data_IF_242661888148
#
_entry.id   IF_242661888148
#
_cell.length_a   1.000
_cell.length_b   1.000
_cell.length_c   1.000
_cell.angle_alpha   90.00
_cell.angle_beta   90.00
_cell.angle_gamma   90.00
#
_symmetry.space_group_name_H-M   'P 1'
#
loop_
_entity.id
_entity.type
_entity.pdbx_description
1 polymer ?
#
# COMPACT_ATOMS: atom_id res chain seq x y z
N UNK A 1 23.63 -13.18 -19.84
CA UNK A 1 22.93 -14.29 -19.01
C UNK A 1 23.27 -13.75 -17.71
N UNK A 2 21.99 -13.04 -16.75
CA UNK A 2 22.81 -13.00 -15.51
C UNK A 2 22.61 -14.17 -14.60
N UNK A 3 23.76 -14.57 -14.01
CA UNK A 3 24.38 -15.62 -13.00
C UNK A 3 23.83 -15.55 -11.44
N UNK A 4 22.41 -15.73 -11.92
CA UNK A 4 21.65 -15.81 -10.52
C UNK A 4 20.91 -17.00 -10.32
N UNK A 5 21.50 -17.94 -9.84
CA UNK A 5 20.73 -19.12 -9.32
C UNK A 5 19.41 -18.54 -8.60
N UNK A 6 18.22 -19.59 -9.07
CA UNK A 6 16.86 -18.89 -8.64
C UNK A 6 15.71 -20.15 -8.64
N UNK A 7 14.23 -19.50 -7.81
CA UNK A 7 12.86 -20.31 -8.49
C UNK A 7 12.71 -19.52 -9.03
N UNK A 8 12.18 -20.38 -10.41
CA UNK A 8 11.56 -19.67 -11.08
C UNK A 8 9.68 -20.49 -10.96
N UNK A 9 9.02 -19.60 -10.65
CA UNK A 9 7.31 -19.54 -10.95
C UNK A 9 6.76 -19.07 -12.04
N UNK A 10 6.04 -20.03 -12.74
CA UNK A 10 5.18 -19.79 -13.60
C UNK A 10 3.66 -19.70 -12.89
N UNK A 11 2.88 -18.00 -12.03
CA UNK A 11 1.84 -18.28 -12.13
C UNK A 11 0.48 -19.28 -13.17
N UNK A 12 -0.39 -19.38 -12.18
CA UNK A 12 -1.34 -19.94 -12.87
C UNK A 12 -2.32 -19.18 -14.07
N UNK A 13 -2.52 -18.04 -13.68
CA UNK A 13 -3.40 -16.55 -14.44
C UNK A 13 -2.22 -16.12 -15.60
N UNK A 14 -1.26 -16.97 -15.88
CA UNK A 14 -0.77 -17.22 -17.39
C UNK A 14 0.44 -15.20 -17.34
N UNK A 15 0.33 -14.80 -16.48
CA UNK A 15 1.69 -13.63 -16.80
C UNK A 15 3.14 -14.20 -16.45
N UNK A 16 3.84 -13.01 -16.79
CA UNK A 16 5.06 -12.94 -16.02
C UNK A 16 5.64 -14.33 -15.36
N UNK A 17 6.78 -15.24 -15.13
CA UNK A 17 7.20 -15.82 -14.69
C UNK A 17 7.98 -15.08 -12.82
N UNK A 18 7.69 -15.47 -12.24
CA UNK A 18 8.46 -14.82 -11.00
C UNK A 18 9.53 -15.30 -10.38
N UNK A 19 10.45 -14.42 -10.55
CA UNK A 19 11.95 -14.72 -10.04
C UNK A 19 11.84 -14.67 -8.50
N UNK A 20 11.96 -15.61 -7.41
CA UNK A 20 12.40 -16.32 -6.61
C UNK A 20 14.25 -16.16 -6.40
N UNK A 21 14.67 -15.57 -6.03
CA UNK A 21 16.22 -15.25 -5.46
C UNK A 21 16.45 -14.36 -4.29
N UNK A 22 17.68 -14.22 -4.07
CA UNK A 22 18.28 -13.58 -2.78
C UNK A 22 17.09 -12.15 -2.93
N UNK A 23 17.94 -11.38 -4.08
CA UNK A 23 17.30 -10.44 -4.24
C UNK A 23 15.64 -10.10 -4.55
N UNK A 24 14.92 -10.90 -4.79
CA UNK A 24 13.46 -11.25 -5.11
C UNK A 24 12.80 -12.46 -4.02
N UNK A 25 12.34 -12.53 -3.13
CA UNK A 25 11.79 -13.13 -2.41
C UNK A 25 10.15 -12.65 -1.47
N UNK A 26 9.14 -13.95 -1.55
CA UNK A 26 8.26 -13.50 -0.66
C UNK A 26 8.28 -13.15 0.62
N UNK A 27 6.90 -12.05 0.54
CA UNK A 27 7.05 -11.37 2.17
C UNK A 27 5.93 -12.34 2.93
N UNK A 28 6.19 -12.53 3.90
CA UNK A 28 5.46 -12.99 4.92
C UNK A 28 4.74 -11.86 6.01
N UNK A 29 2.77 -11.87 5.32
CA UNK A 29 2.04 -10.70 5.88
C UNK A 29 2.22 -11.23 7.48
N UNK A 30 2.33 -10.54 8.22
CA UNK A 30 2.28 -10.14 9.82
C UNK A 30 1.05 -9.70 10.51
N UNK A 31 0.58 -8.47 9.69
CA UNK A 31 -0.56 -7.40 10.27
C UNK A 31 -1.17 -6.79 9.92
N UNK A 32 -2.03 -6.17 9.15
CA UNK A 32 -3.27 -4.78 8.79
C UNK A 32 -3.26 -4.34 10.27
N UNK A 33 -2.94 -2.94 9.88
CA UNK A 33 -3.07 -2.53 11.35
C UNK A 33 -3.45 -1.02 11.36
N UNK A 34 -4.98 -1.18 11.67
CA UNK A 34 -5.92 0.30 11.11
C UNK A 34 -5.65 1.40 12.41
N UNK A 35 -5.22 2.18 12.56
CA UNK A 35 -5.30 3.37 13.36
C UNK A 35 -6.02 4.58 13.35
N UNK A 36 -6.89 4.71 14.46
CA UNK A 36 -7.84 6.01 14.03
C UNK A 36 -7.12 6.89 15.27
N UNK A 37 -7.21 8.66 14.57
CA UNK A 37 -6.32 9.20 15.78
C UNK A 37 -7.16 9.33 16.69
N UNK A 38 -8.47 9.61 16.52
CA UNK A 38 -8.57 9.43 18.40
C UNK A 38 -8.97 8.08 19.43
N UNK A 39 -9.20 7.00 18.54
CA UNK A 39 -9.12 5.80 18.99
C UNK A 39 -7.81 5.09 19.65
N UNK A 40 -7.69 4.30 20.56
CA UNK A 40 -8.81 4.10 21.34
C UNK A 40 -8.77 5.03 22.88
N UNK A 41 -7.68 6.10 22.38
CA UNK A 41 -7.31 6.96 23.56
C UNK A 41 -7.75 8.63 22.49
N UNK A 42 -8.29 9.36 22.76
CA UNK A 42 -8.16 10.56 21.85
C UNK A 42 -7.25 11.74 22.75
N UNK A 43 -6.78 12.44 21.61
CA UNK A 43 -5.59 13.17 22.26
C UNK A 43 -4.00 12.63 22.27
N UNK A 44 -3.92 11.34 21.97
CA UNK A 44 -2.59 10.66 22.53
C UNK A 44 -2.46 10.69 20.81
N UNK A 45 -1.36 11.01 20.58
CA UNK A 45 -0.65 11.32 19.59
C UNK A 45 0.33 10.19 18.97
N UNK A 46 0.90 10.04 19.87
CA UNK A 46 1.68 8.73 19.87
C UNK A 46 0.36 7.70 20.28
N UNK A 47 0.51 6.60 18.65
CA UNK A 47 -0.40 5.33 18.53
C UNK A 47 0.53 4.22 18.86
N UNK A 48 0.45 3.00 19.21
CA UNK A 48 0.90 1.93 19.02
C UNK A 48 0.38 0.38 19.34
N UNK A 49 0.61 -0.52 18.39
CA UNK A 49 -0.32 -1.68 18.14
C UNK A 49 0.81 -2.70 18.55
N UNK A 50 0.75 -4.16 19.33
CA UNK A 50 1.84 -5.14 20.04
C UNK A 50 0.95 -6.17 18.49
N UNK A 51 2.04 -6.55 18.00
CA UNK A 51 2.46 -7.52 17.16
C UNK A 51 3.05 -8.73 17.85
N UNK A 52 2.66 -10.01 18.62
CA UNK A 52 3.70 -11.12 18.87
C UNK A 52 4.07 -11.28 17.86
N UNK A 53 5.56 -11.73 18.63
CA UNK A 53 6.73 -12.30 17.04
C UNK A 53 7.00 -11.37 15.93
N UNK A 54 6.64 -10.24 16.21
CA UNK A 54 7.15 -9.31 14.89
C UNK A 54 8.54 -9.10 15.09
N UNK A 55 9.10 -8.92 16.12
CA UNK A 55 10.80 -8.96 16.59
C UNK A 55 11.28 -9.99 15.71
N UNK A 56 10.81 -11.10 15.50
CA UNK A 56 11.67 -12.57 14.68
C UNK A 56 11.70 -11.96 12.89
N UNK A 57 11.30 -11.09 12.70
CA UNK A 57 11.41 -10.39 11.71
C UNK A 57 11.73 -8.89 11.01
N UNK A 58 12.58 -9.10 9.74
CA UNK A 58 13.14 -7.71 9.01
C UNK A 58 11.63 -7.14 8.82
N UNK A 59 11.21 -5.70 9.06
CA UNK A 59 9.33 -5.72 8.82
C UNK A 59 9.57 -4.90 7.55
N UNK A 60 8.41 -4.46 6.84
CA UNK A 60 8.06 -4.05 5.70
C UNK A 60 7.17 -3.57 6.07
N UNK A 61 6.95 -2.30 5.86
CA UNK A 61 5.50 -1.32 6.47
C UNK A 61 5.35 -0.84 4.89
N UNK A 62 3.89 -1.66 4.56
CA UNK A 62 3.43 -0.54 3.12
C UNK A 62 2.42 0.37 3.83
N UNK A 63 2.46 1.49 4.17
CA UNK A 63 1.81 2.78 4.70
C UNK A 63 0.94 2.91 3.40
N UNK A 64 -0.45 3.33 3.88
CA UNK A 64 -1.91 3.67 2.93
C UNK A 64 -2.32 4.73 3.88
N UNK A 65 -3.20 5.51 3.35
CA UNK A 65 -3.89 6.84 4.15
C UNK A 65 -3.28 7.54 4.97
N UNK A 66 -2.13 8.41 5.22
CA UNK A 66 -1.63 8.50 6.23
C UNK A 66 -1.64 10.27 6.29
N UNK A 67 -2.24 11.05 5.74
CA UNK A 67 -3.07 12.20 5.81
C UNK A 67 -4.44 11.97 5.82
N UNK A 68 -5.58 12.59 6.85
CA UNK A 68 -6.22 13.24 6.51
C UNK A 68 -7.18 14.44 6.50
N UNK A 69 -8.02 14.71 7.01
CA UNK A 69 -8.59 16.41 6.89
C UNK A 69 -10.48 15.70 6.86
N UNK A 70 -10.76 16.72 8.08
CA UNK A 70 -11.94 16.91 8.63
C UNK A 70 -12.16 18.31 8.50
N UNK A 71 -13.76 18.32 8.28
CA UNK A 71 -14.20 20.02 8.22
C UNK A 71 -15.43 20.02 9.53
N UNK A 72 -15.23 20.75 10.43
CA UNK A 72 -16.20 21.27 11.52
C UNK A 72 -16.35 22.78 12.27
N UNK A 73 -16.99 23.53 11.46
CA UNK A 73 -16.43 24.97 11.14
C UNK A 73 -15.48 25.57 10.56
N UNK A 74 -14.33 24.57 10.37
CA UNK A 74 -13.14 25.11 9.65
C UNK A 74 -12.54 23.68 9.23
N UNK A 75 -11.71 23.60 8.85
CA UNK A 75 -10.88 22.29 7.92
C UNK A 75 -10.04 22.55 8.82
N UNK A 76 -8.98 21.16 8.84
CA UNK A 76 -8.47 20.52 9.95
C UNK A 76 -7.65 19.62 9.22
N UNK A 77 -6.04 19.10 8.95
CA UNK A 77 -5.25 18.76 8.76
C UNK A 77 -5.05 17.29 9.82
N UNK A 78 -5.09 15.74 9.65
CA UNK A 78 -4.44 15.36 10.65
C UNK A 78 -3.34 13.89 9.96
N UNK A 79 -2.32 14.11 9.88
CA UNK A 79 -1.14 13.27 9.40
C UNK A 79 -0.60 12.43 10.29
N UNK A 80 -0.48 11.57 9.96
CA UNK A 80 1.30 10.54 10.37
C UNK A 80 2.81 11.43 9.95
N UNK A 81 3.40 12.16 10.59
CA UNK A 81 4.46 12.49 10.89
C UNK A 81 5.51 11.72 10.87
N UNK A 82 5.55 10.33 11.57
CA UNK A 82 6.32 9.21 11.61
C UNK A 82 5.75 7.91 12.29
N UNK A 83 6.34 6.57 11.61
CA UNK A 83 5.69 5.30 12.21
C UNK A 83 7.24 4.54 11.97
N UNK A 84 7.00 3.50 12.78
CA UNK A 84 8.28 2.50 12.87
C UNK A 84 7.83 1.56 13.78
N UNK A 85 8.59 0.42 13.69
CA UNK A 85 8.91 -0.86 14.77
C UNK A 85 9.97 -1.01 15.44
N UNK A 86 9.52 -1.15 16.90
CA UNK A 86 10.29 -1.91 17.68
C UNK A 86 10.31 -2.99 18.51
N UNK A 87 11.12 -4.00 18.28
CA UNK A 87 10.99 -5.73 18.82
C UNK A 87 9.49 -6.02 18.23
N UNK A 88 8.48 -6.28 18.93
CA UNK A 88 6.88 -6.36 18.85
C UNK A 88 5.64 -5.73 18.94
N UNK A 89 6.51 -4.45 18.65
CA UNK A 89 5.40 -3.44 18.63
C UNK A 89 5.55 -2.17 17.63
N UNK A 90 4.62 -2.18 17.24
CA UNK A 90 4.46 -1.15 15.89
C UNK A 90 4.10 0.22 16.52
N UNK A 91 4.40 1.21 16.04
CA UNK A 91 4.53 2.68 16.19
C UNK A 91 4.30 3.63 15.27
N UNK A 92 3.21 4.90 15.89
CA UNK A 92 3.00 5.90 15.32
C UNK A 92 3.03 7.04 15.58
N UNK A 93 3.17 8.56 14.99
CA UNK A 93 3.04 9.77 16.05
C UNK A 93 2.16 10.71 14.81
N UNK A 94 1.19 10.80 15.46
CA UNK A 94 0.10 11.89 14.69
C UNK A 94 1.09 13.29 14.88
N UNK A 95 1.07 13.75 13.25
CA UNK A 95 1.56 15.52 13.69
C UNK A 95 0.54 16.40 14.20
N UNK A 96 -0.82 16.38 13.82
CA UNK A 96 -2.01 16.93 14.08
C UNK A 96 -3.42 15.87 14.16
N UNK A 97 -4.29 16.20 15.64
CA UNK A 97 -5.48 15.53 15.68
C UNK A 97 -6.83 16.40 15.52
N UNK A 98 -7.80 15.65 14.80
CA UNK A 98 -8.60 15.66 14.44
C UNK A 98 -9.79 15.75 15.13
N UNK A 99 -11.22 16.00 14.89
CA UNK A 99 -12.34 15.71 15.46
C UNK A 99 -13.02 14.72 15.49
N UNK A 100 -13.79 13.97 15.95
CA UNK A 100 -14.25 12.43 16.01
C UNK A 100 -15.35 12.31 14.71
N UNK A 101 -15.38 13.52 14.48
CA UNK A 101 -16.82 13.55 13.10
C UNK A 101 -16.39 14.62 12.09
N UNK A 102 -17.15 14.58 10.71
CA UNK A 102 -16.68 15.46 9.92
C UNK A 102 -15.58 14.77 8.74
N UNK A 103 -15.47 14.12 8.44
CA UNK A 103 -14.29 13.82 7.74
C UNK A 103 -15.02 14.11 6.07
N UNK A 104 -13.71 14.42 5.60
CA UNK A 104 -14.20 14.80 4.20
C UNK A 104 -14.19 13.66 3.10
N UNK A 105 -14.76 14.18 1.88
CA UNK A 105 -15.37 12.73 0.87
C UNK A 105 -14.07 11.93 0.69
N UNK A 106 -14.51 10.57 0.47
CA UNK A 106 -13.24 9.18 0.92
C UNK A 106 -12.49 9.53 1.92
N UNK A 107 -12.39 9.69 2.86
CA UNK A 107 -11.90 9.70 4.26
C UNK A 107 -12.71 8.80 5.19
N UNK A 108 -12.28 7.81 5.66
CA UNK A 108 -12.71 7.47 6.81
C UNK A 108 -12.11 7.40 8.27
N UNK A 109 -11.45 8.48 8.26
CA UNK A 109 -10.54 8.88 9.24
C UNK A 109 -9.56 7.93 9.60
N UNK A 110 -9.05 6.96 8.64
CA UNK A 110 -8.38 5.57 9.60
C UNK A 110 -7.47 5.64 8.50
N UNK A 111 -5.68 5.27 9.56
CA UNK A 111 -4.41 5.32 8.79
C UNK A 111 -4.56 3.74 8.76
N UNK A 112 -3.77 3.08 7.32
CA UNK A 112 -3.71 1.56 7.86
C UNK A 112 -2.11 1.50 6.81
N UNK A 113 -1.51 0.19 7.67
CA UNK A 113 -0.34 -0.19 8.24
C UNK A 113 -0.47 -1.52 7.25
N UNK A 114 -0.04 -2.42 6.69
CA UNK A 114 -0.07 -3.32 6.19
C UNK A 114 1.63 -3.88 6.40
N UNK A 115 1.91 -4.72 7.08
CA UNK A 115 3.23 -4.97 7.85
C UNK A 115 3.37 -6.27 6.90
N UNK A 116 4.37 -6.60 6.43
CA UNK A 116 5.41 -8.12 6.04
C UNK A 116 6.60 -7.80 6.82
N UNK A 117 7.14 -9.11 6.12
CA UNK A 117 8.32 -9.77 7.24
C UNK A 117 8.86 -10.74 6.22
N UNK A 118 10.42 -10.18 7.08
CA UNK A 118 11.28 -11.28 5.94
C UNK A 118 11.62 -11.99 7.61
N UNK A 119 11.86 -13.32 7.94
CA UNK A 119 12.42 -14.15 9.03
C UNK A 119 14.12 -13.39 8.84
N UNK A 120 14.47 -12.90 10.10
CA UNK A 120 16.03 -12.06 10.42
C UNK A 120 16.81 -13.89 10.50
N UNK A 121 16.15 -15.03 11.27
CA UNK A 121 17.03 -16.36 11.47
C UNK A 121 16.28 -17.61 11.07
N UNK A 122 16.68 -18.43 10.68
CA UNK A 122 15.96 -19.93 10.81
C UNK A 122 15.18 -20.36 11.69
N UNK A 123 14.02 -20.80 12.04
CA UNK A 123 12.90 -21.04 12.93
C UNK A 123 13.20 -21.97 13.32
N UNK A 124 13.99 -22.70 14.76
CA UNK A 124 13.75 -24.36 15.66
C UNK A 124 12.57 -24.80 14.46
N UNK A 125 12.63 -25.96 14.58
CA UNK A 125 11.43 -27.03 14.06
C UNK A 125 10.54 -26.53 13.18
N UNK A 126 10.80 -25.97 12.26
CA UNK A 126 10.55 -25.30 10.79
C UNK A 126 10.78 -26.21 9.90
N UNK A 127 10.31 -26.08 8.82
CA UNK A 127 10.29 -26.72 7.36
C UNK A 127 10.02 -25.86 6.34
N UNK A 128 10.19 -25.85 4.88
CA UNK A 128 10.12 -24.70 3.82
C UNK A 128 10.74 -24.74 3.17
N UNK A 129 10.76 -23.72 2.01
CA UNK A 129 11.76 -23.43 0.94
C UNK A 129 12.72 -22.29 1.73
N UNK A 130 13.99 -23.00 2.07
CA UNK A 130 15.02 -22.03 1.91
C UNK A 130 15.95 -21.12 0.90
N UNK A 131 15.92 -19.79 0.92
CA UNK A 131 16.19 -19.22 -0.21
C UNK A 131 17.80 -18.57 0.14
N UNK A 132 18.87 -19.15 0.41
CA UNK A 132 20.06 -18.70 0.89
C UNK A 132 21.17 -18.42 -0.15
N UNK A 133 21.85 -17.27 -0.42
CA UNK A 133 22.59 -17.77 -1.01
C UNK A 133 24.43 -17.67 -1.36
N UNK A 134 24.39 -17.26 0.21
CA UNK A 134 26.00 -17.02 0.64
C UNK A 134 25.93 -17.88 2.38
N UNK A 135 26.95 -19.11 2.21
CA UNK A 135 27.50 -19.88 3.50
C UNK A 135 28.68 -18.95 4.23
N UNK A 136 29.13 -17.52 3.86
CA UNK A 136 30.31 -16.71 4.71
C UNK A 136 29.50 -15.23 4.86
N UNK A 137 28.41 -14.90 4.60
CA UNK A 137 28.44 -13.17 4.77
C UNK A 137 27.03 -13.03 6.01
N UNK A 138 27.46 -12.98 7.02
CA UNK A 138 26.52 -12.21 8.37
C UNK A 138 25.19 -12.30 8.10
N UNK A 139 24.24 -13.25 8.86
CA UNK A 139 23.29 -13.60 7.78
C UNK A 139 22.11 -12.13 8.57
N UNK A 140 22.10 -11.19 7.50
CA UNK A 140 21.13 -9.82 7.82
C UNK A 140 19.67 -10.33 7.44
N UNK A 141 19.57 -11.42 6.62
CA UNK A 141 18.12 -11.56 6.24
C UNK A 141 17.68 -13.07 5.62
N UNK A 142 17.31 -14.10 6.78
CA UNK A 142 17.28 -15.47 6.42
C UNK A 142 15.85 -15.26 5.71
N UNK A 143 15.94 -15.98 4.22
CA UNK A 143 14.70 -15.63 2.97
C UNK A 143 14.11 -17.16 3.32
N UNK A 144 12.81 -17.21 3.74
CA UNK A 144 12.58 -18.82 3.68
C UNK A 144 10.73 -18.42 3.72
N UNK A 145 10.33 -19.36 2.71
CA UNK A 145 8.69 -19.44 2.41
C UNK A 145 8.23 -20.94 3.58
N UNK A 146 7.62 -20.64 4.81
CA UNK A 146 7.77 -21.73 5.73
C UNK A 146 6.26 -22.17 6.11
N UNK A 147 6.26 -23.27 6.70
CA UNK A 147 4.76 -23.71 6.86
C UNK A 147 4.07 -22.64 7.85
N UNK A 148 4.35 -21.89 8.37
CA UNK A 148 4.34 -20.79 9.36
C UNK A 148 3.72 -19.28 8.26
N UNK A 149 4.16 -19.42 7.45
CA UNK A 149 4.15 -17.72 6.71
C UNK A 149 3.24 -18.27 5.73
N UNK A 150 2.34 -16.75 6.09
CA UNK A 150 0.80 -16.11 5.65
C UNK A 150 0.94 -15.68 4.38
N UNK A 151 1.55 -15.51 2.99
CA UNK A 151 1.80 -14.85 2.09
C UNK A 151 0.32 -14.41 1.55
N UNK A 152 0.99 -12.89 1.28
CA UNK A 152 -0.13 -11.86 0.41
C UNK A 152 0.02 -12.59 -1.46
N UNK A 153 -1.05 -12.76 -1.95
CA UNK A 153 -0.45 -13.25 -3.53
C UNK A 153 -1.63 -11.86 -4.21
N UNK A 154 -0.63 -11.73 -5.80
CA UNK A 154 -1.78 -10.74 -6.75
C UNK A 154 -2.38 -11.99 -6.68
N UNK A 155 -3.78 -11.09 -6.88
CA UNK A 155 -5.13 -11.93 -7.20
C UNK A 155 -6.17 -11.34 -8.29
N UNK A 156 -5.25 -9.99 -8.96
CA UNK A 156 -5.51 -8.95 -10.05
C UNK A 156 -4.50 -8.58 -10.56
N UNK A 157 -4.21 -8.85 -11.48
CA UNK A 157 -3.03 -7.72 -12.95
C UNK A 157 -3.85 -7.96 -14.23
N UNK A 158 -4.36 -6.36 -14.76
CA UNK A 158 -4.92 -6.20 -15.99
C UNK A 158 -4.96 -4.65 -16.18
N UNK A 159 -4.40 -4.83 -17.30
CA UNK A 159 -4.84 -3.15 -18.00
C UNK A 159 -6.08 -3.38 -18.09
N UNK A 160 -6.76 -2.21 -17.38
CA UNK A 160 -8.54 -1.45 -17.41
C UNK A 160 -8.72 -0.23 -18.24
N UNK A 161 -9.38 0.19 -18.55
CA UNK A 161 -9.81 1.42 -18.93
C UNK A 161 -10.88 2.27 -18.20
N UNK A 162 -10.12 3.32 -17.54
CA UNK A 162 -11.46 4.25 -17.04
C UNK A 162 -11.88 5.34 -17.54
N UNK A 163 -13.34 5.07 -18.19
CA UNK A 163 -14.02 6.26 -18.88
C UNK A 163 -14.42 7.32 -18.21
N UNK A 164 -14.65 8.67 -18.69
CA UNK A 164 -15.19 9.98 -17.62
C UNK A 164 -15.73 10.71 -17.99
N UNK A 165 -17.09 11.26 -17.07
CA UNK A 165 -18.10 12.02 -17.75
C UNK A 165 -17.52 13.55 -18.22
N UNK A 166 -18.83 14.16 -18.91
CA UNK A 166 -18.38 15.50 -19.16
C UNK A 166 -18.24 16.66 -17.98
N UNK A 167 -17.98 16.01 -17.05
CA UNK A 167 -17.35 17.00 -15.79
C UNK A 167 -15.55 16.42 -15.67
N UNK A 168 -15.12 15.18 -16.23
CA UNK A 168 -14.22 14.92 -16.18
C UNK A 168 -14.07 13.72 -14.68
N UNK A 169 -14.82 13.07 -14.79
CA UNK A 169 -15.03 12.63 -13.07
C UNK A 169 -15.70 10.88 -13.91
N UNK A 170 -14.41 9.77 -13.03
CA UNK A 170 -14.66 8.66 -13.68
C UNK A 170 -14.32 7.73 -12.56
N UNK A 171 -14.84 6.20 -12.42
CA UNK A 171 -14.17 5.50 -11.29
C UNK A 171 -14.20 4.00 -12.55
N UNK A 172 -13.22 3.25 -11.80
CA UNK A 172 -13.75 1.86 -11.92
C UNK A 172 -13.52 0.89 -10.43
N UNK A 173 -14.53 0.27 -10.09
CA UNK A 173 -14.70 -0.13 -9.18
C UNK A 173 -13.90 -1.63 -8.73
N UNK A 174 -12.82 -2.24 -7.77
CA UNK A 174 -12.69 -3.33 -7.46
C UNK A 174 -13.84 -4.20 -8.01
N UNK A 175 -13.26 -5.03 -8.83
CA UNK A 175 -14.22 -6.64 -9.14
C UNK A 175 -14.81 -7.50 -7.56
N UNK A 176 -16.00 -7.81 -7.77
CA UNK A 176 -16.48 -8.27 -6.34
C UNK A 176 -16.09 -9.41 -5.93
N UNK A 177 -15.69 -10.22 -7.44
CA UNK A 177 -15.11 -12.00 -7.00
C UNK A 177 -13.52 -12.00 -6.38
N UNK A 178 -13.16 -10.50 -6.25
CA UNK A 178 -11.42 -10.84 -5.45
C UNK A 178 -11.69 -11.21 -4.03
N UNK A 179 -10.56 -12.48 -4.19
CA UNK A 179 -10.89 -13.11 -2.77
C UNK A 179 -10.04 -12.36 -1.71
N UNK A 180 -10.81 -12.61 -0.62
CA UNK A 180 -10.81 -11.40 0.75
C UNK A 180 -10.53 -10.27 0.39
N UNK A 181 -11.60 -9.56 -0.76
CA UNK A 181 -11.66 -8.21 -1.10
C UNK A 181 -11.14 -7.03 0.08
N UNK A 182 -11.53 -7.63 1.32
CA UNK A 182 -11.07 -6.59 2.34
C UNK A 182 -9.99 -6.03 2.71
N UNK A 183 -9.14 -6.94 2.40
CA UNK A 183 -7.43 -7.12 2.44
C UNK A 183 -6.80 -6.46 1.45
N UNK A 184 -7.99 -6.13 0.28
CA UNK A 184 -6.85 -5.62 -0.76
C UNK A 184 -6.01 -4.56 -0.46
N UNK A 185 -4.82 -4.64 -1.42
CA UNK A 185 -3.79 -3.76 -1.62
C UNK A 185 -3.12 -3.29 -2.90
N UNK A 186 -3.59 -2.29 -3.13
CA UNK A 186 -3.86 -1.59 -4.81
C UNK A 186 -2.57 -0.49 -4.88
N UNK A 187 -2.04 -1.08 -6.31
CA UNK A 187 -0.91 -0.85 -6.99
C UNK A 187 -1.54 -0.46 -8.45
N UNK A 188 -1.31 0.90 -8.65
CA UNK A 188 -2.07 1.48 -9.94
C UNK A 188 -0.46 2.45 -10.85
N UNK A 189 -0.96 2.43 -12.04
CA UNK A 189 0.18 2.85 -13.18
C UNK A 189 -1.15 3.61 -14.14
N UNK A 190 -1.05 4.99 -14.08
CA UNK A 190 -1.60 5.00 -15.61
C UNK A 190 -0.56 4.69 -16.49
N UNK A 191 -1.59 4.88 -17.98
CA UNK A 191 -0.51 4.24 -19.02
C UNK A 191 -0.07 5.70 -19.69
N UNK A 192 -1.23 7.40 -19.14
CA UNK A 192 -0.55 8.57 -19.84
C UNK A 192 -0.11 9.20 -18.80
N UNK A 193 0.89 10.02 -19.06
CA UNK A 193 1.08 10.78 -17.73
C UNK A 193 -0.01 11.97 -17.32
N UNK A 194 -1.27 12.14 -18.17
CA UNK A 194 -2.26 13.17 -17.86
C UNK A 194 -3.28 12.68 -17.32
N UNK A 195 -3.08 11.35 -17.06
CA UNK A 195 -4.35 10.27 -16.20
C UNK A 195 -4.01 10.71 -14.65
N UNK A 196 -5.12 11.50 -14.06
CA UNK A 196 -4.98 11.93 -12.28
C UNK A 196 -6.01 10.76 -11.65
N UNK A 197 -5.09 9.87 -10.63
CA UNK A 197 -5.37 8.70 -9.84
C UNK A 197 -5.40 9.16 -8.97
N UNK A 198 -6.51 8.30 -8.13
CA UNK A 198 -7.07 8.30 -6.81
C UNK A 198 -7.40 6.41 -6.15
N UNK A 199 -6.93 5.73 -5.41
CA UNK A 199 -7.73 4.65 -4.65
C UNK A 199 -8.30 5.28 -3.53
N UNK A 200 -9.95 5.16 -4.21
CA UNK A 200 -11.15 5.60 -2.87
C UNK A 200 -10.82 4.28 -1.85
N UNK A 201 -10.40 3.50 -0.90
CA UNK A 201 -10.58 2.46 -0.18
C UNK A 201 -11.70 2.35 0.38
N UNK A 202 -12.30 3.08 1.16
CA UNK A 202 -13.58 3.00 1.43
C UNK A 202 -14.48 2.64 0.48
N UNK A 203 -14.68 2.67 -0.42
CA UNK A 203 -15.63 2.47 -1.97
C UNK A 203 -15.20 1.21 -2.41
N UNK A 204 -14.23 1.00 -2.35
CA UNK A 204 -13.35 -0.05 -3.55
C UNK A 204 -13.17 0.17 -4.80
N UNK A 205 -12.60 1.42 -5.32
CA UNK A 205 -12.89 1.88 -6.48
C UNK A 205 -11.45 2.73 -6.44
N UNK A 206 -11.26 2.68 -7.87
CA UNK A 206 -9.74 3.62 -8.49
C UNK A 206 -10.97 5.05 -9.16
N UNK A 207 -10.48 5.38 -9.06
CA UNK A 207 -10.89 7.18 -8.99
C UNK A 207 -10.09 7.91 -9.94
N UNK A 208 -10.82 8.45 -10.84
CA UNK A 208 -9.79 9.10 -12.28
C UNK A 208 -10.24 10.54 -12.60
N UNK A 209 -9.51 11.23 -12.61
CA UNK A 209 -9.52 12.79 -13.92
C UNK A 209 -8.82 12.79 -14.69
N UNK A 210 -9.83 12.78 -16.19
CA UNK A 210 -9.65 12.14 -17.43
C UNK A 210 -9.30 10.70 -17.61
N UNK A 211 -10.26 10.26 -19.13
CA UNK A 211 -10.15 8.95 -19.12
C UNK A 211 -8.90 8.66 -19.58
N UNK A 212 -8.37 7.14 -19.01
CA UNK A 212 -7.47 6.11 -20.34
C UNK A 212 -7.29 5.23 -19.48
N UNK A 213 -6.43 4.67 -20.48
CA UNK A 213 -5.57 3.14 -19.52
C UNK A 213 -4.86 3.50 -18.49
N UNK A 214 -5.25 2.32 -17.01
CA UNK A 214 -4.45 2.31 -16.01
C UNK A 214 -4.35 0.37 -15.79
N UNK A 215 -2.78 0.16 -15.27
CA UNK A 215 -2.56 -0.76 -15.33
C UNK A 215 -2.91 -0.64 -13.90
N UNK A 216 -3.24 -2.05 -12.94
CA UNK A 216 -4.07 -2.53 -11.76
C UNK A 216 -3.20 -3.84 -11.08
N UNK A 217 -2.57 -3.76 -10.39
CA UNK A 217 -2.36 -4.87 -9.40
C UNK A 217 -3.14 -4.87 -7.90
N UNK A 218 -3.77 -6.10 -7.71
CA UNK A 218 -3.88 -6.37 -5.89
C UNK A 218 -3.76 -7.48 -5.53
N UNK A 219 -2.98 -7.54 -4.79
CA UNK A 219 -2.50 -8.37 -3.60
C UNK A 219 -3.81 -7.99 -2.91
N UNK A 220 -3.83 -9.36 -2.39
CA UNK A 220 -4.70 -9.92 -1.26
C UNK A 220 -4.11 -11.15 -0.16
N UNK A 221 -4.02 -10.69 1.38
CA UNK A 221 -3.93 -12.24 2.02
C UNK A 221 -5.24 -12.48 3.06
N UNK A 222 -4.52 -13.60 3.34
CA UNK A 222 -5.46 -14.40 4.25
C UNK A 222 -6.46 -15.46 3.42
N UNK A 223 -6.07 -15.96 2.33
CA UNK A 223 -6.54 -16.77 1.39
C UNK A 223 -6.48 -18.31 1.29
N UNK A 224 -7.76 -18.45 0.66
CA UNK A 224 -7.97 -20.23 1.56
C UNK A 224 -7.37 -20.75 -0.12
N UNK A 225 -5.94 -21.06 -0.23
CA UNK A 225 -5.21 -21.57 -1.45
C UNK A 225 -5.05 -22.84 -1.44
N UNK A 226 -5.34 -23.16 -2.62
CA UNK A 226 -5.32 -24.40 -3.42
C UNK A 226 -4.00 -25.02 -3.74
N UNK A 227 -3.98 -26.47 -3.75
CA UNK A 227 -2.19 -26.60 -4.13
C UNK A 227 -2.03 -26.50 -5.42
N UNK A 228 -0.68 -26.11 -5.31
CA UNK A 228 -0.66 -25.97 -6.45
C UNK A 228 -0.17 -27.14 -7.57
N UNK A 229 0.26 -27.14 -8.96
CA UNK A 229 0.12 -28.61 -10.22
C UNK A 229 2.49 -28.57 -9.48
N UNK A 230 2.93 -27.45 -9.19
CA UNK A 230 4.08 -26.98 -8.49
C UNK A 230 4.44 -26.95 -7.54
N UNK A 231 5.30 -26.35 -6.68
CA UNK A 231 5.71 -26.09 -5.28
C UNK A 231 4.73 -26.05 -4.56
N UNK A 232 4.01 -27.04 -3.22
CA UNK A 232 3.30 -26.64 -2.76
C UNK A 232 3.84 -26.93 -0.72
N UNK A 233 3.45 -26.08 -0.16
CA UNK A 233 3.93 -26.16 1.25
C UNK A 233 2.80 -25.83 1.56
N UNK A 234 2.86 -26.92 3.05
CA UNK A 234 1.55 -27.21 3.88
C UNK A 234 1.68 -26.65 5.52
N UNK A 235 0.87 -26.17 5.93
CA UNK A 235 1.14 -25.69 7.48
C UNK A 235 0.83 -27.55 8.44
N UNK A 236 0.80 -27.10 9.57
CA UNK A 236 1.05 -28.30 10.78
C UNK A 236 -0.84 -28.56 10.94
N UNK A 237 -1.61 -28.02 10.22
CA UNK A 237 -3.13 -27.58 10.56
C UNK A 237 -3.58 -28.73 8.85
N UNK A 238 -2.68 -29.12 8.30
CA UNK A 238 -2.56 -29.17 6.72
C UNK A 238 -3.28 -28.18 5.72
N UNK A 239 -3.51 -26.87 6.30
CA UNK A 239 -3.54 -26.04 5.02
C UNK A 239 -2.56 -25.73 4.46
N UNK A 240 -2.56 -25.10 3.50
CA UNK A 240 -1.90 -24.52 2.00
C UNK A 240 -1.30 -23.33 2.54
N UNK A 241 -0.27 -23.42 3.56
CA UNK A 241 0.57 -22.01 3.67
C UNK A 241 1.24 -21.82 2.26
N UNK A 242 1.96 -22.17 1.15
CA UNK A 242 2.72 -21.65 0.32
C UNK A 242 1.54 -22.33 -0.91
N UNK A 243 1.66 -21.81 -2.35
CA UNK A 243 1.19 -22.12 -3.19
C UNK A 243 1.60 -21.61 -4.71
N UNK A 244 2.16 -22.06 -5.40
CA UNK A 244 3.41 -21.49 -6.63
C UNK A 244 1.97 -21.44 -7.97
N UNK A 245 0.90 -21.69 -7.73
CA UNK A 245 -0.25 -21.13 -8.94
C UNK A 245 -0.45 -19.81 -8.58
N UNK A 246 -0.08 -19.08 -7.64
CA UNK A 246 0.01 -17.41 -7.28
C UNK A 246 1.29 -17.30 -7.38
N UNK A 247 0.58 -15.92 -7.52
CA UNK A 247 1.88 -14.46 -7.96
C UNK A 247 2.35 -14.40 -6.39
N UNK A 248 2.92 -14.04 -5.48
CA UNK A 248 3.42 -13.70 -4.07
C UNK A 248 3.82 -12.08 -4.75
N UNK A 249 3.26 -11.72 -3.57
CA UNK A 249 3.72 -10.74 -3.04
C UNK A 249 5.47 -10.28 -2.72
N UNK A 250 6.73 -9.94 -2.79
CA UNK A 250 7.84 -10.14 -2.97
C UNK A 250 8.68 -8.54 -2.57
N UNK A 251 9.75 -9.05 -1.50
CA UNK A 251 10.65 -7.64 -1.43
C UNK A 251 11.56 -7.10 -2.23
N UNK A 252 10.68 -6.57 -3.29
CA UNK A 252 11.24 -5.34 -4.13
C UNK A 252 11.10 -3.93 -4.24
N UNK A 253 9.58 -3.70 -2.82
CA UNK A 253 9.27 -2.39 -3.18
C UNK A 253 10.47 -1.56 -2.62
N UNK A 254 9.68 -0.19 -2.75
CA UNK A 254 10.43 1.09 -1.80
C UNK A 254 9.04 1.97 -1.28
N UNK A 255 9.60 2.33 -0.24
CA UNK A 255 8.65 3.60 0.08
C UNK A 255 9.69 4.97 0.18
N UNK A 256 8.37 5.14 -0.70
CA UNK A 256 8.65 6.45 -1.25
C UNK A 256 7.97 8.22 -0.67
N UNK A 257 8.96 8.80 0.24
CA UNK A 257 8.35 9.76 0.82
C UNK A 257 8.39 11.57 -0.26
N UNK A 258 7.35 11.83 -0.08
CA UNK A 258 7.29 13.37 -0.91
C UNK A 258 8.06 14.33 0.02
N UNK A 259 8.75 14.85 -1.09
CA UNK A 259 8.75 16.04 -0.65
C UNK A 259 8.60 17.13 -1.81
N UNK A 260 7.41 17.74 -1.11
CA UNK A 260 6.76 18.77 -1.45
C UNK A 260 5.81 18.11 -2.69
N UNK A 261 5.08 18.02 -2.27
CA UNK A 261 3.94 16.74 -2.83
C UNK A 261 4.40 15.69 -4.72
N UNK A 262 5.91 15.59 -4.54
CA UNK A 262 6.43 14.61 -5.23
C UNK A 262 7.39 13.70 -4.91
N UNK A 263 7.28 12.81 -5.45
CA UNK A 263 7.66 11.51 -5.05
C UNK A 263 8.62 10.99 -6.30
N UNK A 264 9.77 10.23 -5.88
CA UNK A 264 10.60 9.97 -7.39
C UNK A 264 11.06 8.39 -6.43
N UNK A 265 10.49 7.22 -7.47
CA UNK A 265 10.63 6.05 -6.96
C UNK A 265 11.90 5.68 -7.73
N UNK A 266 12.68 4.50 -7.21
CA UNK A 266 14.14 3.60 -7.69
C UNK A 266 13.70 2.75 -9.28
N UNK A 267 12.30 2.78 -9.24
CA UNK A 267 12.15 1.71 -9.98
C UNK A 267 12.09 2.96 -11.70
N UNK A 268 12.23 2.36 -12.79
CA UNK A 268 12.37 3.00 -13.81
C UNK A 268 10.26 3.57 -14.11
N UNK A 269 9.83 2.43 -13.88
CA UNK A 269 8.33 2.21 -14.37
C UNK A 269 7.50 1.32 -12.76
N UNK A 270 7.38 2.44 -11.95
CA UNK A 270 7.15 2.30 -10.69
C UNK A 270 5.64 2.16 -10.81
N UNK A 271 4.77 1.50 -9.85
CA UNK A 271 3.41 1.27 -9.40
C UNK A 271 3.44 1.57 -7.98
N UNK A 272 2.24 2.75 -8.02
CA UNK A 272 2.18 3.17 -6.38
C UNK A 272 0.40 2.64 -5.77
N UNK A 273 1.00 2.54 -4.68
CA UNK A 273 -0.35 2.57 -3.49
C UNK A 273 -0.75 4.16 -3.44
N UNK A 274 -1.62 4.22 -4.44
CA UNK A 274 -2.44 5.43 -4.54
C UNK A 274 -3.63 5.88 -3.92
N UNK A 275 -3.49 5.30 -2.13
CA UNK A 275 -4.00 5.37 -0.98
C UNK A 275 -5.06 6.56 -0.93
N UNK A 276 -6.00 6.97 -0.77
CA UNK A 276 -6.82 7.85 -0.07
C UNK A 276 -6.68 8.26 1.41
N UNK A 277 -6.51 9.36 2.07
CA UNK A 277 -7.20 10.61 1.55
C UNK A 277 -5.59 11.94 1.90
N UNK A 278 -5.53 12.66 0.38
CA UNK A 278 -5.06 13.61 -0.04
C UNK A 278 -5.98 14.43 -0.51
N UNK A 279 -6.70 15.54 0.36
CA UNK A 279 -7.37 16.50 0.07
C UNK A 279 -6.25 18.01 -0.38
N UNK A 280 -6.62 18.44 -1.43
CA UNK A 280 -6.00 19.81 -1.55
C UNK A 280 -6.80 20.81 -1.18
N UNK A 281 -5.96 21.59 -0.67
CA UNK A 281 -7.02 23.04 0.21
C UNK A 281 -6.54 24.38 -0.33
N UNK A 282 -7.24 25.28 -1.08
CA UNK A 282 -6.40 26.73 -1.24
C UNK A 282 -7.53 27.58 -1.14
N UNK A 283 -7.12 28.60 -0.23
CA UNK A 283 -7.80 29.97 0.50
C UNK A 283 -8.01 30.67 -0.80
N UNK A 284 -9.28 30.94 -0.62
CA UNK A 284 -10.18 32.51 -1.31
C UNK A 284 -11.03 33.43 -0.33
N UNK A 285 -10.32 34.30 -0.10
CA UNK A 285 -10.42 35.40 0.62
C UNK A 285 -10.90 35.24 1.52
N UNK A 286 -12.17 34.82 2.04
CA UNK A 286 -12.88 34.63 3.03
C UNK A 286 -13.18 32.71 3.15
N UNK A 287 -12.80 32.29 2.72
CA UNK A 287 -12.68 30.45 2.48
C UNK A 287 -11.39 29.56 1.91
N UNK A 288 -11.66 28.57 2.22
CA UNK A 288 -10.79 27.21 1.89
C UNK A 288 -11.89 26.27 1.00
N UNK A 289 -11.28 26.36 -0.42
CA UNK A 289 -12.16 25.63 -0.80
C UNK A 289 -10.84 24.32 -0.90
N UNK A 290 -11.73 23.07 -0.69
CA UNK A 290 -11.66 21.79 -0.37
C UNK A 290 -11.17 20.68 -2.09
N UNK A 291 -10.24 20.60 -2.54
CA UNK A 291 -10.36 19.60 -3.29
C UNK A 291 -9.79 18.12 -3.11
N UNK A 292 -10.44 17.75 -3.87
CA UNK A 292 -10.36 16.31 -4.09
C UNK A 292 -8.48 15.89 -4.69
N UNK A 293 -8.05 15.54 -4.02
CA UNK A 293 -6.13 15.07 -4.90
C UNK A 293 -6.39 13.94 -5.51
N UNK A 294 -5.67 13.84 -6.27
CA UNK A 294 -4.63 12.29 -6.69
C UNK A 294 -3.27 12.28 -7.45
N UNK A 295 -3.32 11.45 -7.95
CA UNK A 295 -1.45 11.71 -8.51
C UNK A 295 -1.68 11.47 -10.19
N UNK A 296 -0.79 11.92 -10.62
CA UNK A 296 -0.01 11.79 -11.95
C UNK A 296 0.71 10.74 -11.79
N UNK A 297 0.99 9.92 -13.05
CA UNK A 297 2.80 9.39 -12.97
C UNK A 297 3.47 9.73 -14.50
N UNK A 298 4.67 10.57 -14.44
CA UNK A 298 5.50 10.48 -15.13
C UNK A 298 6.97 10.05 -15.30
N UNK A 299 7.26 9.05 -15.91
CA UNK A 299 8.46 8.07 -15.62
C UNK A 299 8.60 7.50 -14.38
N UNK A 300 9.37 7.54 -13.68
CA UNK A 300 10.26 6.90 -12.05
C UNK A 300 9.39 8.36 -10.82
N UNK A 301 8.23 9.42 -11.28
CA UNK A 301 7.74 10.09 -10.22
C UNK A 301 6.44 10.24 -10.33
N UNK A 302 5.89 10.34 -8.99
CA UNK A 302 4.57 10.59 -8.85
C UNK A 302 4.21 11.97 -7.96
N UNK A 303 3.39 12.72 -8.55
CA UNK A 303 2.70 14.03 -8.01
C UNK A 303 1.69 14.15 -7.66
N UNK A 304 1.29 14.66 -6.51
CA UNK A 304 0.36 15.04 -6.00
C UNK A 304 -0.19 15.89 -7.05
N UNK A 305 -2.25 16.11 -7.96
CA UNK A 305 -2.98 17.43 -8.37
C UNK A 305 -3.86 17.21 -7.95
N UNK A 306 -4.48 18.85 -8.09
CA UNK A 306 -5.86 18.75 -7.73
C UNK A 306 -6.82 17.75 -9.08
N UNK A 307 -8.21 17.47 -7.97
CA UNK A 307 -8.91 16.75 -8.82
C UNK A 307 -10.31 17.69 -9.34
N UNK A 308 -11.03 17.25 -8.58
CA UNK A 308 -12.72 18.42 -8.34
C UNK A 308 -12.31 19.15 -7.24
N UNK A 309 -13.57 19.90 -6.97
CA UNK A 309 -14.05 21.17 -5.74
C UNK A 309 -14.84 19.67 -4.87
N UNK A 310 -14.87 19.20 -3.79
CA UNK A 310 -15.72 18.90 -3.16
C UNK A 310 -16.24 19.83 -1.82
N UNK A 311 -15.47 20.37 -1.69
CA UNK A 311 -16.15 21.39 -0.81
C UNK A 311 -16.17 23.02 -0.49
N UNK A 312 -16.49 23.98 0.25
CA UNK A 312 -16.03 25.15 0.73
C UNK A 312 -15.86 25.76 2.38
N UNK A 313 -15.27 25.64 3.35
CA UNK A 313 -15.46 26.50 4.56
C UNK A 313 -15.07 27.67 4.64
N UNK A 314 -15.82 28.40 5.38
CA UNK A 314 -14.88 29.59 5.78
C UNK A 314 -13.43 29.57 6.68
N UNK A 315 -12.81 30.40 6.35
CA UNK A 315 -11.59 30.37 6.97
C UNK A 315 -11.24 31.45 8.13
N UNK A 316 -11.68 30.28 9.23
CA UNK A 316 -11.13 30.50 10.54
C UNK A 316 -9.56 30.45 10.92
N UNK A 317 -8.94 31.11 10.66
CA UNK A 317 -7.79 31.44 11.43
C UNK A 317 -6.67 29.95 11.95
N UNK A 318 -6.27 29.15 10.56
CA UNK A 318 -5.72 28.70 10.84
C UNK A 318 -4.35 28.01 9.55
N UNK A 319 -3.29 27.87 9.96
CA UNK A 319 -1.86 28.17 10.03
C UNK A 319 -1.70 27.22 8.72
N UNK A 320 -2.38 26.05 8.26
CA UNK A 320 -2.51 24.81 7.16
C UNK A 320 -2.49 25.97 5.52
N UNK A 321 -1.66 26.64 5.10
CA UNK A 321 -2.54 27.05 3.91
C UNK A 321 -1.36 26.54 2.77
N UNK A 322 -1.92 26.28 1.81
CA UNK A 322 -1.97 25.42 0.27
C UNK A 322 -0.54 24.33 0.96
N UNK A 323 -0.92 23.69 1.03
CA UNK A 323 -0.44 22.52 1.50
C UNK A 323 -1.27 20.90 1.11
N UNK A 324 -0.66 20.07 0.11
CA UNK A 324 -0.65 18.80 0.12
C UNK A 324 -0.22 18.03 1.62
N UNK A 325 -0.42 17.49 2.28
CA UNK A 325 0.12 16.82 3.52
C UNK A 325 0.21 15.61 2.59
N UNK A 326 1.21 14.88 1.77
CA UNK A 326 1.36 13.51 1.66
C UNK A 326 2.03 13.08 2.34
N UNK A 327 1.87 11.93 3.46
CA UNK A 327 2.73 11.16 4.13
C UNK A 327 3.41 10.00 3.47
N UNK A 328 4.23 9.81 2.16
CA UNK A 328 4.95 9.02 1.93
C UNK A 328 3.45 7.74 1.09
N UNK A 329 4.59 6.76 0.20
CA UNK A 329 3.36 5.83 -0.28
C UNK A 329 4.38 4.79 -0.35
N UNK A 330 4.30 3.36 -0.93
CA UNK A 330 4.87 2.50 -1.52
C UNK A 330 4.74 2.09 -2.81
N UNK A 331 6.20 2.07 -3.28
CA UNK A 331 5.87 1.87 -5.19
C UNK A 331 6.63 0.16 -5.21
N UNK A 332 5.79 -0.28 -5.84
CA UNK A 332 6.82 -1.51 -6.75
C UNK A 332 6.94 -1.37 -8.15
N UNK A 333 8.17 -2.07 -8.76
CA UNK A 333 8.48 -2.14 -10.19
C UNK A 333 7.17 -3.01 -10.78
N UNK A 334 6.67 -1.87 -11.91
CA UNK A 334 5.40 -2.61 -13.01
C UNK A 334 6.35 -4.09 -14.06
N UNK A 335 7.70 -3.89 -14.06
CA UNK A 335 8.02 -5.27 -15.11
C UNK A 335 8.13 -6.43 -14.47
N UNK A 336 8.19 -6.11 -12.82
CA UNK A 336 7.66 -7.14 -12.17
C UNK A 336 6.57 -8.20 -12.43
N UNK A 337 5.54 -7.17 -12.81
CA UNK A 337 4.24 -8.19 -12.83
C UNK A 337 3.82 -7.99 -14.45
N UNK A 338 3.88 -7.29 -15.35
CA UNK A 338 3.38 -7.61 -16.82
C UNK A 338 4.85 -7.22 -17.37
#
# INVERSE_FOLDING_TARGET
>A
MSDDYGLFINPKDGGKPIEITNNSYPLTFLKHIVIHPLSPQPYQKNKSVNVPGMSKYNVVIVPSALCHFLAYGSVQGVSIGSYWVSGDTFYCNYDWWGGDSGWLPGSDGNSHFFLYGVLKEAPQDSYGLFINSQLDAAIDNFRAITQESTVAYCVYRKKIYIDVDKYSKGYWSIPADIPNRGSALVFLRPESSGQVLRYDRPNSRVIARNAGYVYVVIFAYGLNLQPADGLTIWNKNGGVAFSSDYCPFYNNGQIVNTSNNVATSKFSVPMFTMDSPNTWLENERNSINCYMSGFVVSGSRIQATKMWTVDSYPSYANSMFNQIVYAGCYSIDFNDYF
#
